data_IF_292781091173
#
_entry.id   IF_292781091173
#
_cell.length_a   1.000
_cell.length_b   1.000
_cell.length_c   1.000
_cell.angle_alpha   90.00
_cell.angle_beta   90.00
_cell.angle_gamma   90.00
#
_symmetry.space_group_name_H-M   'P 1'
#
loop_
_entity.id
_entity.type
_entity.pdbx_description
1 polymer ?
#
# COMPACT_ATOMS: atom_id res chain seq x y z
N UNK A 1 27.47 5.92 4.20
CA UNK A 1 27.92 7.46 2.79
C UNK A 1 26.78 6.77 1.96
N UNK A 2 26.10 7.96 1.80
CA UNK A 2 25.43 8.78 1.16
C UNK A 2 24.27 9.85 1.65
N UNK A 3 24.71 10.64 2.17
CA UNK A 3 23.73 11.58 2.99
C UNK A 3 23.54 13.13 1.77
N UNK A 4 24.23 13.14 0.79
CA UNK A 4 23.89 14.09 -0.45
C UNK A 4 22.35 13.79 -0.38
N UNK A 5 21.39 13.24 -0.54
CA UNK A 5 19.81 13.33 -1.09
C UNK A 5 18.98 12.59 0.20
N UNK A 6 19.54 11.58 0.91
CA UNK A 6 18.70 11.41 1.87
C UNK A 6 19.12 12.37 3.11
N UNK A 7 18.01 12.54 3.93
CA UNK A 7 18.36 13.49 5.02
C UNK A 7 18.48 12.40 5.72
N UNK A 8 19.71 12.36 7.04
CA UNK A 8 19.85 12.17 8.35
C UNK A 8 18.88 11.67 9.43
N UNK A 9 18.53 10.40 9.01
CA UNK A 9 16.62 10.18 9.71
C UNK A 9 17.25 9.40 11.09
N UNK A 10 17.78 8.52 11.39
CA UNK A 10 18.16 7.70 12.40
C UNK A 10 19.58 7.32 12.78
N UNK A 11 20.50 7.55 11.89
CA UNK A 11 21.81 7.14 12.30
C UNK A 11 22.05 5.52 11.66
N UNK A 12 20.97 4.61 11.49
CA UNK A 12 21.35 3.42 10.76
C UNK A 12 20.70 3.52 9.54
N UNK A 13 21.37 2.34 8.68
CA UNK A 13 20.86 1.62 7.36
C UNK A 13 19.27 2.26 6.77
N UNK A 14 18.95 2.59 5.82
CA UNK A 14 17.31 2.84 5.82
C UNK A 14 17.17 1.96 5.72
N UNK A 15 15.79 1.70 6.72
CA UNK A 15 14.77 0.57 7.24
C UNK A 15 14.24 -0.16 5.88
N UNK A 16 14.69 0.05 4.28
CA UNK A 16 15.18 -0.72 3.05
C UNK A 16 15.58 -1.42 2.64
N UNK A 17 17.01 -1.48 3.54
CA UNK A 17 18.34 -2.47 3.08
C UNK A 17 17.41 -3.76 4.34
N UNK A 18 16.84 -4.08 5.26
CA UNK A 18 16.20 -4.80 5.70
C UNK A 18 15.59 -6.44 4.54
N UNK A 19 14.90 -5.23 4.02
CA UNK A 19 14.14 -6.13 2.55
C UNK A 19 15.12 -6.65 2.00
N UNK A 20 16.62 -6.90 1.87
CA UNK A 20 17.28 -6.95 0.73
C UNK A 20 18.51 -7.93 1.41
N UNK A 21 18.43 -8.39 2.47
CA UNK A 21 19.24 -8.49 3.62
C UNK A 21 20.34 -10.16 2.47
N UNK A 22 19.89 -10.80 1.85
CA UNK A 22 20.24 -11.40 1.20
C UNK A 22 21.29 -11.09 0.00
N UNK A 23 21.54 -9.55 0.30
CA UNK A 23 22.48 -8.89 -0.76
C UNK A 23 23.09 -8.09 -0.40
N UNK A 24 23.04 -8.11 0.88
CA UNK A 24 23.95 -7.71 1.74
C UNK A 24 23.30 -6.17 2.73
N UNK A 25 24.16 -5.64 3.20
CA UNK A 25 23.53 -5.08 4.86
C UNK A 25 23.74 -3.71 4.52
N UNK A 26 24.12 -2.82 3.23
CA UNK A 26 23.95 -1.27 2.75
C UNK A 26 23.48 -1.37 1.64
N UNK A 27 23.05 0.26 1.32
CA UNK A 27 22.50 0.44 0.13
C UNK A 27 23.56 -0.30 -0.99
N UNK A 28 24.76 0.61 -0.47
CA UNK A 28 25.80 0.69 -2.15
C UNK A 28 25.57 -0.82 -2.11
N UNK A 29 25.97 -1.87 -0.96
CA UNK A 29 26.75 -3.23 -1.12
C UNK A 29 25.09 -4.00 -2.39
N UNK A 30 24.23 -4.26 -1.46
CA UNK A 30 22.90 -4.75 -2.31
C UNK A 30 23.28 -3.83 -4.06
N UNK A 31 23.41 -2.90 -4.17
CA UNK A 31 23.26 -2.16 -5.68
C UNK A 31 24.83 -3.28 -6.49
N UNK A 32 25.87 -3.35 -5.70
CA UNK A 32 27.14 -4.24 -6.39
C UNK A 32 26.59 -5.75 -6.25
N UNK A 33 25.78 -6.05 -5.23
CA UNK A 33 25.59 -7.80 -5.55
C UNK A 33 24.39 -7.85 -6.64
N UNK A 34 23.19 -7.08 -6.55
CA UNK A 34 22.73 -7.38 -7.79
C UNK A 34 23.11 -7.72 -9.17
N UNK A 35 24.51 -7.20 -9.17
CA UNK A 35 25.71 -7.16 -10.37
C UNK A 35 26.53 -8.53 -10.54
N UNK A 36 26.74 -8.46 -9.36
CA UNK A 36 27.98 -9.74 -8.95
C UNK A 36 27.12 -11.28 -8.62
N UNK A 37 25.78 -11.01 -8.10
CA UNK A 37 25.36 -12.28 -7.87
C UNK A 37 24.08 -12.75 -8.85
N UNK A 38 24.01 -12.48 -9.92
CA UNK A 38 23.44 -12.82 -11.01
C UNK A 38 22.98 -14.29 -10.94
N UNK A 39 23.17 -15.21 -10.68
CA UNK A 39 22.40 -16.52 -10.19
C UNK A 39 21.35 -16.29 -8.95
N UNK A 40 21.80 -15.96 -7.74
CA UNK A 40 20.64 -15.29 -6.69
C UNK A 40 19.46 -14.44 -7.39
N UNK A 41 20.21 -13.25 -7.81
CA UNK A 41 19.10 -12.48 -8.56
C UNK A 41 18.11 -13.15 -9.54
N UNK A 42 18.35 -13.52 -10.12
CA UNK A 42 17.66 -14.80 -11.64
C UNK A 42 16.78 -15.44 -10.77
N UNK A 43 17.49 -16.40 -9.81
CA UNK A 43 16.58 -17.20 -8.61
C UNK A 43 15.31 -16.40 -8.39
N UNK A 44 15.11 -15.40 -7.73
CA UNK A 44 14.09 -14.44 -7.61
C UNK A 44 13.06 -14.09 -8.25
N UNK A 45 13.72 -13.49 -9.65
CA UNK A 45 13.17 -13.23 -10.97
C UNK A 45 12.34 -14.51 -11.57
N UNK A 46 12.93 -15.68 -11.73
CA UNK A 46 12.32 -16.93 -12.06
C UNK A 46 11.44 -17.37 -11.22
N UNK A 47 11.18 -17.18 -9.70
CA UNK A 47 10.94 -17.81 -8.91
C UNK A 47 8.89 -17.61 -8.97
N UNK A 48 8.74 -18.99 -8.62
CA UNK A 48 7.14 -18.98 -8.76
C UNK A 48 5.94 -17.62 -8.36
N UNK A 49 6.75 -17.04 -7.51
CA UNK A 49 6.23 -15.63 -6.24
C UNK A 49 6.02 -14.83 -7.25
N UNK A 50 7.11 -14.48 -8.26
CA UNK A 50 7.24 -13.92 -8.94
C UNK A 50 6.77 -13.98 -10.16
N UNK A 51 6.63 -15.04 -10.67
CA UNK A 51 5.57 -15.03 -12.12
C UNK A 51 4.73 -14.72 -11.49
N UNK A 52 3.83 -15.54 -10.56
CA UNK A 52 2.33 -15.19 -10.09
C UNK A 52 2.06 -14.07 -9.50
N UNK A 53 2.99 -13.03 -9.27
CA UNK A 53 2.95 -11.59 -8.84
C UNK A 53 2.84 -10.72 -10.13
N UNK A 54 3.70 -10.83 -11.41
CA UNK A 54 3.79 -10.20 -12.91
C UNK A 54 2.78 -11.03 -13.41
N UNK A 55 2.03 -12.14 -13.12
CA UNK A 55 0.87 -12.82 -14.27
C UNK A 55 -0.25 -11.83 -13.31
N UNK A 56 -0.48 -11.87 -11.87
CA UNK A 56 -1.59 -11.29 -11.58
C UNK A 56 -1.60 -9.70 -12.06
N UNK A 57 -0.26 -8.81 -11.86
CA UNK A 57 -0.17 -7.77 -12.32
C UNK A 57 -0.92 -7.36 -13.65
N UNK A 58 -0.29 -8.36 -14.69
CA UNK A 58 -0.77 -8.09 -16.23
C UNK A 58 -2.47 -8.96 -16.39
N UNK A 59 -2.67 -9.69 -15.79
CA UNK A 59 -4.26 -10.52 -16.33
C UNK A 59 -5.59 -9.61 -16.42
N UNK A 60 -5.17 -8.42 -15.33
CA UNK A 60 -6.53 -7.78 -15.25
C UNK A 60 -6.68 -6.75 -16.84
N UNK A 61 -5.67 -6.14 -17.62
CA UNK A 61 -5.24 -5.73 -19.00
C UNK A 61 -4.64 -6.24 -19.71
N UNK A 62 -4.84 -7.73 -19.45
CA UNK A 62 -3.74 -8.49 -20.59
C UNK A 62 -4.66 -8.27 -22.15
N UNK A 63 -6.40 -7.95 -21.76
CA UNK A 63 -7.25 -7.86 -23.09
C UNK A 63 -6.95 -6.66 -23.54
N UNK A 64 -6.50 -5.58 -23.31
CA UNK A 64 -5.80 -4.67 -23.86
C UNK A 64 -4.49 -4.91 -25.25
N UNK A 65 -4.45 -5.95 -25.33
CA UNK A 65 -3.02 -6.57 -26.25
C UNK A 65 -3.84 -7.48 -27.43
N UNK A 66 -4.75 -7.91 -27.18
CA UNK A 66 -5.46 -9.09 -28.02
C UNK A 66 -5.76 -8.53 -29.62
N UNK A 67 -6.47 -7.13 -29.30
CA UNK A 67 -6.61 -6.99 -30.83
C UNK A 67 -5.76 -6.30 -31.81
N UNK A 68 -4.14 -6.14 -31.24
CA UNK A 68 -3.28 -5.60 -31.85
C UNK A 68 -2.59 -6.88 -31.99
N UNK A 69 -2.57 -7.92 -31.39
CA UNK A 69 -1.98 -9.38 -31.85
C UNK A 69 -2.47 -9.91 -32.83
N UNK A 70 -4.32 -9.61 -33.42
CA UNK A 70 -4.89 -9.78 -34.57
C UNK A 70 -4.44 -9.56 -35.89
N UNK A 71 -3.10 -8.10 -35.56
CA UNK A 71 -3.14 -7.48 -36.72
C UNK A 71 -1.77 -8.13 -36.98
N UNK A 72 -0.80 -7.57 -38.31
CA UNK A 72 0.50 -8.02 -38.21
C UNK A 72 1.49 -7.07 -38.06
N UNK A 73 0.75 -6.55 -37.03
CA UNK A 73 1.76 -5.25 -36.19
C UNK A 73 2.76 -5.94 -35.70
N UNK A 74 3.97 -5.40 -35.08
CA UNK A 74 4.28 -5.72 -34.02
C UNK A 74 4.29 -4.98 -32.50
N UNK A 75 4.39 -5.61 -31.74
CA UNK A 75 3.68 -5.30 -30.58
C UNK A 75 4.43 -4.13 -29.41
N UNK A 76 6.09 -5.10 -29.73
CA UNK A 76 7.48 -3.83 -29.34
C UNK A 76 6.94 -2.77 -28.60
N UNK A 77 6.71 -1.70 -30.00
CA UNK A 77 6.88 -0.16 -29.86
C UNK A 77 5.49 -0.25 -28.83
N UNK A 78 4.26 -0.21 -28.25
CA UNK A 78 3.41 -0.30 -27.56
C UNK A 78 3.49 -1.18 -26.28
N UNK A 79 4.65 -1.07 -25.88
CA UNK A 79 4.86 -1.68 -24.66
C UNK A 79 6.39 -0.86 -24.12
N UNK A 80 6.54 -0.13 -24.89
CA UNK A 80 7.68 1.45 -24.56
C UNK A 80 7.40 2.17 -23.05
N UNK A 81 6.07 2.18 -22.99
CA UNK A 81 5.17 2.85 -21.93
C UNK A 81 5.74 1.54 -20.70
N UNK A 82 6.17 0.84 -20.44
CA UNK A 82 6.66 -0.45 -19.49
C UNK A 82 7.88 0.30 -19.08
N UNK A 83 8.34 0.63 -20.19
CA UNK A 83 10.13 1.16 -19.40
C UNK A 83 9.88 1.59 -17.60
N UNK A 84 9.46 3.01 -17.61
CA UNK A 84 9.49 3.60 -16.12
C UNK A 84 8.88 2.36 -15.43
N UNK A 85 8.37 1.51 -15.46
CA UNK A 85 7.69 0.13 -14.25
C UNK A 85 8.53 -0.26 -13.79
N UNK A 86 10.34 -0.73 -14.74
CA UNK A 86 11.15 -0.98 -14.49
C UNK A 86 11.78 -1.13 -13.28
N UNK A 87 12.14 0.08 -12.31
CA UNK A 87 12.24 0.30 -11.09
C UNK A 87 11.62 -0.36 -9.83
N UNK A 88 9.92 0.04 -9.97
CA UNK A 88 8.85 -0.51 -9.34
C UNK A 88 9.08 -2.18 -9.01
N UNK A 89 9.43 -2.88 -10.31
CA UNK A 89 9.41 -4.48 -10.48
C UNK A 89 10.41 -5.14 -9.97
N UNK A 90 11.72 -4.03 -10.36
CA UNK A 90 12.77 -4.76 -9.73
C UNK A 90 12.90 -4.84 -8.33
N UNK A 91 12.30 -2.93 -7.46
CA UNK A 91 12.13 -3.65 -6.10
C UNK A 91 11.45 -4.53 -5.59
N UNK A 92 10.33 -5.01 -6.06
CA UNK A 92 9.50 -5.37 -5.54
C UNK A 92 10.09 -6.64 -5.76
N UNK A 93 9.86 -7.41 -6.81
CA UNK A 93 10.92 -9.20 -7.20
C UNK A 93 11.28 -9.50 -5.85
N UNK A 94 12.56 -8.55 -6.25
CA UNK A 94 13.71 -8.39 -4.92
C UNK A 94 13.74 -8.56 -3.95
N UNK A 95 12.45 -7.90 -3.50
CA UNK A 95 12.22 -7.85 -1.81
C UNK A 95 12.03 -9.55 -1.17
N UNK A 96 12.24 -9.43 0.05
CA UNK A 96 12.53 -10.71 0.57
C UNK A 96 10.72 -10.86 1.52
N UNK A 97 10.34 -9.15 1.72
CA UNK A 97 8.90 -8.94 1.88
C UNK A 97 7.65 -9.81 0.79
N UNK A 98 6.90 -10.75 1.12
CA UNK A 98 6.01 -11.18 0.15
C UNK A 98 4.93 -9.50 0.06
N UNK A 99 4.62 -8.49 1.39
CA UNK A 99 3.62 -7.69 0.49
C UNK A 99 3.93 -6.99 -0.85
N UNK A 100 5.59 -6.57 -0.86
CA UNK A 100 5.34 -6.02 -1.84
C UNK A 100 5.16 -7.00 -3.76
N UNK A 101 5.36 -8.18 -3.26
CA UNK A 101 4.82 -9.00 -4.38
C UNK A 101 3.06 -9.19 -4.45
N UNK A 102 2.60 -8.67 -4.16
CA UNK A 102 0.97 -8.74 -3.54
C UNK A 102 0.80 -7.46 -4.08
N UNK A 103 -0.47 -7.52 -4.98
CA UNK A 103 -1.37 -6.98 -4.92
C UNK A 103 -2.76 -6.10 -4.16
N UNK A 104 -2.85 -6.37 -2.76
CA UNK A 104 -3.47 -6.04 -1.95
C UNK A 104 -2.29 -4.77 -1.34
N UNK A 105 -1.59 -4.43 -1.60
CA UNK A 105 -0.43 -3.23 -1.37
C UNK A 105 -0.04 -2.38 -1.96
N UNK A 106 -0.14 -1.19 -1.83
CA UNK A 106 0.81 -0.12 -2.72
C UNK A 106 1.27 -0.20 -3.22
N UNK A 107 2.55 -1.42 -3.48
CA UNK A 107 4.32 -1.03 -4.05
C UNK A 107 4.05 -1.18 -5.67
N UNK A 108 3.23 -2.18 -5.98
CA UNK A 108 2.79 -1.98 -7.43
C UNK A 108 1.62 -1.13 -8.24
N UNK A 109 1.69 0.50 -6.75
CA UNK A 109 0.60 1.42 -7.72
C UNK A 109 1.59 1.84 -8.64
N UNK A 110 2.69 2.45 -8.34
CA UNK A 110 3.44 3.35 -9.75
C UNK A 110 3.62 2.50 -10.72
N UNK A 111 3.19 1.37 -11.26
CA UNK A 111 3.24 0.51 -12.39
C UNK A 111 2.18 0.77 -13.29
N UNK A 112 1.03 0.61 -12.55
CA UNK A 112 -0.76 1.08 -12.78
C UNK A 112 -0.74 1.99 -14.21
N UNK A 113 -0.05 3.43 -14.25
CA UNK A 113 -0.23 4.46 -15.38
C UNK A 113 0.11 3.78 -16.84
N UNK A 114 1.61 3.04 -16.40
CA UNK A 114 2.35 2.81 -17.31
C UNK A 114 1.78 1.50 -18.00
N UNK A 115 1.23 0.83 -17.34
CA UNK A 115 0.35 -0.30 -18.04
C UNK A 115 -0.73 0.12 -18.74
N UNK A 116 -1.77 0.85 -18.12
CA UNK A 116 -2.62 1.84 -18.98
C UNK A 116 -2.04 2.34 -20.50
N UNK A 117 -0.98 3.06 -20.08
CA UNK A 117 -0.42 4.30 -21.51
C UNK A 117 0.09 2.72 -22.07
N UNK A 118 0.24 1.41 -22.05
CA UNK A 118 0.68 0.39 -22.99
C UNK A 118 -0.61 0.02 -23.37
N UNK A 119 -1.51 -0.20 -22.70
CA UNK A 119 -2.72 -0.75 -23.03
C UNK A 119 -3.12 0.34 -24.44
N UNK A 120 -3.85 1.47 -23.94
CA UNK A 120 -3.84 2.29 -24.95
C UNK A 120 -3.56 2.43 -26.43
N UNK A 121 -2.16 2.50 -26.51
CA UNK A 121 -1.00 2.46 -27.29
C UNK A 121 -1.43 0.81 -27.91
N UNK A 122 -1.43 0.07 -27.49
CA UNK A 122 -1.78 -1.26 -28.08
C UNK A 122 -3.08 -1.38 -29.02
N UNK A 123 -4.23 -0.64 -28.29
CA UNK A 123 -5.87 -0.46 -28.54
C UNK A 123 -5.70 0.77 -30.12
N UNK A 124 -5.06 1.44 -29.51
CA UNK A 124 -4.77 2.83 -30.94
C UNK A 124 -3.98 2.31 -32.24
N UNK A 125 -3.42 1.18 -31.84
CA UNK A 125 -3.00 1.12 -33.25
C UNK A 125 -3.48 -0.27 -33.83
N UNK A 126 -4.13 -1.21 -33.34
CA UNK A 126 -5.03 -1.78 -33.94
C UNK A 126 -6.37 -1.33 -34.44
N UNK A 127 -6.60 0.19 -34.33
CA UNK A 127 -7.24 1.02 -34.64
C UNK A 127 -7.03 1.75 -35.92
N UNK A 128 -6.02 2.21 -36.16
CA UNK A 128 -5.23 3.01 -37.17
C UNK A 128 -5.59 1.78 -38.24
N UNK A 129 -5.15 0.72 -38.20
CA UNK A 129 -5.06 -0.80 -38.94
C UNK A 129 -6.28 -0.46 -39.93
N UNK A 130 -7.42 -0.58 -38.99
CA UNK A 130 -8.74 -0.46 -39.73
C UNK A 130 -8.97 0.56 -40.85
N UNK A 131 -8.96 1.59 -40.35
CA UNK A 131 -8.84 2.58 -41.07
C UNK A 131 -8.41 2.63 -42.61
N UNK A 132 -6.98 1.89 -43.10
CA UNK A 132 -6.35 1.72 -43.55
C UNK A 132 -7.00 0.66 -44.56
N UNK A 133 -8.05 -0.26 -43.95
CA UNK A 133 -8.38 -1.47 -44.90
C UNK A 133 -10.03 -0.48 -45.61
N UNK A 134 -10.12 0.02 -44.62
CA UNK A 134 -11.56 0.76 -45.46
C UNK A 134 -11.07 1.73 -46.43
N UNK A 135 -10.94 1.22 -47.69
CA UNK A 135 -11.09 1.95 -48.88
C UNK A 135 -12.10 2.75 -49.32
N UNK A 136 -11.78 3.68 -49.78
CA UNK A 136 -12.38 5.01 -50.26
C UNK A 136 -13.30 3.79 -51.58
N UNK A 137 -14.48 4.60 -51.37
CA UNK A 137 -15.58 4.38 -52.41
C UNK A 137 -15.48 5.72 -53.21
N UNK A 138 -15.30 5.29 -54.81
CA UNK A 138 -15.19 6.30 -55.54
C UNK A 138 -16.26 7.48 -55.42
N UNK A 139 -17.14 7.42 -54.82
CA UNK A 139 -18.24 8.41 -54.56
C UNK A 139 -17.87 9.92 -54.03
N UNK A 140 -16.73 9.66 -53.49
CA UNK A 140 -15.96 11.29 -52.59
C UNK A 140 -16.78 11.44 -51.50
N UNK A 141 -17.95 10.98 -51.31
CA UNK A 141 -19.01 11.28 -49.81
C UNK A 141 -18.57 10.43 -48.95
N UNK A 142 -17.69 11.58 -48.20
CA UNK A 142 -17.84 11.09 -46.18
C UNK A 142 -18.99 11.37 -45.59
N UNK A 143 -20.16 10.68 -45.63
CA UNK A 143 -20.86 10.60 -44.31
C UNK A 143 -20.04 10.66 -43.26
N UNK A 144 -20.11 11.37 -42.30
CA UNK A 144 -19.66 11.48 -40.66
C UNK A 144 -20.73 11.01 -40.23
N UNK A 145 -20.86 9.61 -40.12
CA UNK A 145 -22.14 9.31 -38.57
C UNK A 145 -21.58 9.75 -37.70
N UNK A 146 -21.93 10.58 -36.82
CA UNK A 146 -21.68 11.10 -35.54
C UNK A 146 -22.26 10.59 -34.29
N UNK A 147 -21.49 9.52 -33.63
CA UNK A 147 -21.81 8.57 -33.16
C UNK A 147 -22.85 8.89 -31.99
N UNK A 148 -24.24 8.49 -32.01
CA UNK A 148 -24.92 8.91 -30.96
C UNK A 148 -24.66 8.30 -29.68
N UNK A 149 -24.18 8.69 -28.46
CA UNK A 149 -23.80 8.04 -27.60
C UNK A 149 -24.00 6.97 -27.00
N UNK A 150 -23.92 5.64 -27.52
CA UNK A 150 -24.28 4.60 -27.18
C UNK A 150 -22.79 4.50 -26.28
N UNK A 151 -23.20 3.37 -25.28
CA UNK A 151 -22.06 3.20 -24.39
C UNK A 151 -21.79 1.98 -24.90
N UNK A 152 -21.27 2.00 -26.36
CA UNK A 152 -20.42 0.92 -26.97
C UNK A 152 -19.14 1.14 -26.92
N UNK A 153 -17.75 0.64 -26.07
CA UNK A 153 -16.84 0.69 -25.92
C UNK A 153 -16.57 0.24 -27.59
N UNK A 154 -16.55 0.97 -28.66
CA UNK A 154 -16.03 0.39 -29.65
C UNK A 154 -14.21 0.53 -29.87
N UNK A 155 -14.18 -0.94 -29.12
CA UNK A 155 -12.61 -1.29 -29.34
C UNK A 155 -12.65 -1.55 -30.75
N UNK A 156 -11.86 -0.94 -31.35
CA UNK A 156 -11.39 -1.07 -33.18
C UNK A 156 -10.85 -2.50 -32.58
N UNK A 157 -11.78 -3.59 -33.83
CA UNK A 157 -11.67 -4.88 -34.25
C UNK A 157 -11.60 -6.04 -33.08
N UNK A 158 -12.01 -5.94 -31.58
CA UNK A 158 -12.95 -6.07 -31.32
C UNK A 158 -14.18 -6.68 -31.08
N UNK A 159 -14.29 -7.76 -31.57
CA UNK A 159 -15.90 -8.37 -31.99
C UNK A 159 -16.54 -8.28 -30.73
N UNK A 160 -16.39 -8.34 -29.46
CA UNK A 160 -16.95 -8.84 -28.35
C UNK A 160 -16.54 -8.02 -26.97
N UNK A 161 -16.97 -6.53 -27.25
CA UNK A 161 -16.39 -5.82 -26.13
C UNK A 161 -16.97 -6.00 -24.80
N UNK A 162 -18.28 -6.39 -25.14
CA UNK A 162 -19.34 -7.68 -23.69
C UNK A 162 -17.90 -8.49 -22.83
N UNK A 163 -17.46 -9.05 -24.09
CA UNK A 163 -16.11 -9.79 -23.30
C UNK A 163 -14.58 -9.09 -22.44
N UNK A 164 -14.76 -7.93 -23.18
CA UNK A 164 -13.81 -6.61 -21.92
C UNK A 164 -14.45 -6.36 -20.73
N UNK A 165 -15.86 -6.32 -20.65
CA UNK A 165 -16.39 -6.07 -19.54
C UNK A 165 -16.60 -7.28 -18.58
N UNK A 166 -17.20 -8.17 -19.23
CA UNK A 166 -17.01 -9.57 -18.60
C UNK A 166 -15.95 -9.83 -17.66
N UNK A 167 -14.88 -9.55 -18.43
CA UNK A 167 -13.46 -10.57 -17.94
C UNK A 167 -12.69 -9.33 -16.69
N UNK A 168 -13.16 -7.61 -16.91
CA UNK A 168 -12.43 -6.35 -15.88
C UNK A 168 -13.79 -6.96 -14.86
N UNK A 169 -14.77 -7.29 -15.18
CA UNK A 169 -15.56 -8.08 -13.69
C UNK A 169 -15.01 -8.98 -13.67
N UNK A 170 -15.06 -10.00 -14.07
CA UNK A 170 -14.38 -11.06 -13.08
C UNK A 170 -13.45 -10.72 -12.54
N UNK A 171 -12.27 -10.35 -13.23
CA UNK A 171 -10.77 -9.91 -12.66
C UNK A 171 -11.36 -9.13 -11.04
N UNK A 172 -11.77 -7.91 -11.33
CA UNK A 172 -12.42 -7.42 -10.27
C UNK A 172 -13.27 -8.37 -8.98
N UNK A 173 -13.73 -9.19 -9.32
CA UNK A 173 -14.41 -9.69 -8.15
C UNK A 173 -13.62 -11.22 -8.35
N UNK A 174 -12.46 -11.75 -8.51
CA UNK A 174 -11.38 -11.97 -8.44
C UNK A 174 -10.07 -11.39 -7.67
N UNK A 175 -9.85 -10.51 -8.04
CA UNK A 175 -8.37 -9.67 -7.51
C UNK A 175 -9.07 -8.81 -6.59
N UNK A 176 -10.40 -7.97 -6.50
CA UNK A 176 -10.52 -6.66 -5.91
C UNK A 176 -11.15 -7.13 -3.91
N UNK A 177 -10.41 -8.32 -3.95
CA UNK A 177 -10.81 -9.03 -2.69
C UNK A 177 -11.83 -8.37 -1.63
N UNK A 178 -13.18 -8.27 -2.15
CA UNK A 178 -14.53 -7.46 -1.70
C UNK A 178 -14.85 -8.11 -0.72
N UNK A 179 -14.49 -8.69 0.05
CA UNK A 179 -14.53 -9.44 1.71
C UNK A 179 -13.88 -8.35 2.64
N UNK A 180 -12.72 -7.82 2.18
CA UNK A 180 -12.30 -6.60 3.10
C UNK A 180 -13.20 -5.05 2.75
N UNK A 181 -13.90 -4.97 2.00
CA UNK A 181 -14.85 -3.56 2.10
C UNK A 181 -15.79 -4.29 3.10
N UNK A 182 -15.77 -5.63 4.01
CA UNK A 182 -16.57 -5.94 4.90
C UNK A 182 -16.21 -6.07 6.41
N UNK A 183 -15.41 -5.82 6.04
CA UNK A 183 -14.21 -5.49 7.34
C UNK A 183 -14.40 -4.03 8.43
N UNK A 184 -14.51 -3.00 6.87
CA UNK A 184 -15.17 -1.61 7.79
C UNK A 184 -16.68 -1.53 8.48
N UNK A 185 -17.06 -2.40 7.99
CA UNK A 185 -18.38 -2.61 8.49
C UNK A 185 -18.20 -3.17 10.33
N UNK A 186 -17.28 -3.92 10.34
CA UNK A 186 -17.66 -4.46 11.76
C UNK A 186 -17.08 -3.98 12.66
N UNK A 187 -16.27 -2.79 12.06
CA UNK A 187 -15.94 -2.01 13.54
C UNK A 187 -16.60 -0.61 13.99
N UNK A 188 -17.96 -0.37 13.26
CA UNK A 188 -18.70 0.71 13.21
C UNK A 188 -19.28 0.75 14.87
N UNK A 189 -19.75 -0.30 15.56
CA UNK A 189 -20.30 -0.34 17.00
C UNK A 189 -19.11 -0.11 18.19
N UNK A 190 -17.93 0.06 17.46
CA UNK A 190 -16.72 0.87 17.96
C UNK A 190 -16.90 2.58 17.69
N UNK A 191 -17.18 2.73 16.63
CA UNK A 191 -17.08 4.13 15.67
C UNK A 191 -17.47 5.39 16.96
N UNK A 192 -18.53 5.22 17.98
CA UNK A 192 -18.68 6.15 18.44
C UNK A 192 -17.19 6.35 19.88
N UNK A 193 -17.30 4.94 20.26
CA UNK A 193 -16.40 5.09 21.32
C UNK A 193 -14.89 5.41 20.88
N UNK A 194 -14.49 5.18 19.62
CA UNK A 194 -13.43 5.34 19.20
C UNK A 194 -13.30 7.35 19.32
N UNK A 195 -14.31 7.29 18.59
CA UNK A 195 -14.09 9.08 18.30
C UNK A 195 -14.09 9.69 20.06
N UNK A 196 -14.98 9.14 20.96
CA UNK A 196 -14.71 9.45 22.58
C UNK A 196 -13.10 9.29 22.96
N UNK A 197 -13.35 8.28 22.64
CA UNK A 197 -11.42 8.12 23.33
C UNK A 197 -10.53 9.09 22.73
N UNK A 198 -10.65 9.49 21.63
CA UNK A 198 -9.63 10.54 21.22
C UNK A 198 -9.56 11.46 21.83
N UNK A 199 -10.99 12.13 22.13
CA UNK A 199 -10.95 13.68 22.89
C UNK A 199 -9.99 13.38 24.20
N UNK A 200 -10.39 12.08 24.97
CA UNK A 200 -9.22 12.08 26.06
C UNK A 200 -8.26 12.25 26.35
N UNK A 201 -7.70 11.92 24.95
CA UNK A 201 -6.31 12.56 24.98
C UNK A 201 -5.61 13.97 24.56
N UNK A 202 -5.42 14.78 25.50
CA UNK A 202 -5.54 15.62 26.03
C UNK A 202 -4.16 16.92 25.35
N UNK A 203 -3.15 16.38 26.08
CA UNK A 203 -1.89 17.16 25.76
C UNK A 203 -1.12 16.52 24.38
N UNK A 204 0.07 17.64 24.03
CA UNK A 204 0.73 16.63 22.79
C UNK A 204 1.81 16.16 23.39
N UNK A 205 1.81 15.08 24.61
CA UNK A 205 2.18 13.83 24.37
C UNK A 205 2.08 12.96 23.73
N UNK A 206 3.06 12.13 24.14
CA UNK A 206 3.38 10.74 23.53
C UNK A 206 2.26 9.19 23.49
N UNK A 207 1.69 9.25 22.21
CA UNK A 207 0.81 7.85 22.20
C UNK A 207 1.30 6.88 21.77
N UNK A 208 1.16 5.73 22.36
CA UNK A 208 1.35 4.27 21.35
C UNK A 208 -0.16 4.07 21.44
N UNK A 209 -0.42 3.19 20.21
CA UNK A 209 -1.78 2.86 19.48
C UNK A 209 -1.34 1.54 18.67
N UNK A 210 -2.61 1.35 18.19
CA UNK A 210 -2.51 0.30 16.91
C UNK A 210 -2.57 1.09 15.77
N UNK A 211 -2.09 0.00 14.43
CA UNK A 211 -2.37 0.82 13.24
C UNK A 211 -3.81 0.95 13.15
N UNK A 212 -4.70 1.33 13.26
CA UNK A 212 -6.13 1.56 13.00
C UNK A 212 -6.19 2.57 13.63
N UNK A 213 -5.66 3.37 14.83
CA UNK A 213 -5.81 4.51 15.38
C UNK A 213 -4.61 5.21 15.35
N UNK A 214 -3.62 5.01 14.78
CA UNK A 214 -2.72 5.60 14.47
C UNK A 214 -2.85 7.27 13.29
N UNK A 215 -3.59 7.14 12.64
CA UNK A 215 -3.52 7.98 11.72
C UNK A 215 -4.56 9.35 12.47
N UNK A 216 -5.35 8.64 13.50
CA UNK A 216 -5.84 9.89 14.07
C UNK A 216 -4.81 10.68 15.18
N UNK A 217 -4.01 10.42 15.35
CA UNK A 217 -2.56 10.91 16.32
C UNK A 217 -1.98 11.63 16.12
N UNK A 218 -1.37 11.59 14.67
CA UNK A 218 -0.39 12.08 13.53
C UNK A 218 -0.31 13.71 13.71
N UNK A 219 -0.91 14.52 14.47
CA UNK A 219 -1.07 15.54 14.66
C UNK A 219 0.05 16.08 15.94
N UNK A 220 0.89 15.11 16.30
CA UNK A 220 1.64 14.90 17.29
C UNK A 220 2.95 14.49 16.74
N UNK A 221 4.05 14.83 18.25
CA UNK A 221 4.80 14.91 17.92
C UNK A 221 5.86 13.29 18.07
N UNK A 222 5.36 12.84 18.91
CA UNK A 222 5.68 11.27 18.80
C UNK A 222 4.28 10.50 18.88
N UNK A 223 4.19 9.45 17.58
CA UNK A 223 3.40 8.51 17.43
C UNK A 223 4.15 7.23 17.45
N UNK A 224 3.78 6.19 17.82
CA UNK A 224 4.27 4.55 18.03
C UNK A 224 3.33 3.51 17.72
N UNK A 225 3.30 2.50 17.33
CA UNK A 225 2.16 1.52 17.21
C UNK A 225 3.18 0.49 17.88
N UNK A 226 2.19 -0.81 18.48
CA UNK A 226 2.32 -1.15 19.21
C UNK A 226 3.51 -2.37 18.85
N UNK A 227 3.80 -2.57 17.21
CA UNK A 227 4.72 -3.40 17.09
C UNK A 227 6.48 -2.96 16.62
N UNK A 228 6.27 -1.74 17.35
CA UNK A 228 7.18 -0.63 17.26
C UNK A 228 8.22 -0.81 18.55
N UNK A 229 7.03 -1.20 19.38
CA UNK A 229 7.60 -0.85 20.98
C UNK A 229 7.64 -2.16 21.53
N UNK A 230 8.83 -2.45 22.65
CA UNK A 230 8.38 -3.55 23.17
C UNK A 230 7.53 -2.76 24.48
N UNK A 231 6.74 -3.83 25.02
CA UNK A 231 5.68 -3.60 26.11
C UNK A 231 6.53 -3.20 27.52
N UNK A 232 7.76 -3.29 27.68
CA UNK A 232 8.02 -2.71 29.04
C UNK A 232 8.57 -1.13 28.87
N UNK A 233 8.96 -0.80 27.72
CA UNK A 233 9.57 0.44 27.35
C UNK A 233 8.36 1.50 27.19
N UNK A 234 7.75 1.89 28.22
CA UNK A 234 6.59 2.70 27.80
C UNK A 234 6.77 4.54 28.22
N UNK A 235 8.13 5.19 29.06
CA UNK A 235 8.96 6.21 29.24
C UNK A 235 8.32 7.08 28.25
N UNK A 236 8.53 7.18 27.05
CA UNK A 236 8.56 8.32 25.96
C UNK A 236 6.67 8.50 25.83
N UNK A 237 6.03 8.01 26.33
CA UNK A 237 4.46 7.63 26.19
C UNK A 237 3.70 8.30 27.39
N UNK A 238 2.95 9.38 27.42
CA UNK A 238 1.86 10.03 27.82
C UNK A 238 0.34 9.29 28.32
N UNK A 239 0.31 8.87 26.83
CA UNK A 239 -0.84 8.03 26.43
C UNK A 239 -0.91 6.65 25.83
N UNK A 240 -1.94 5.60 26.11
CA UNK A 240 -1.83 4.38 25.42
C UNK A 240 -3.32 4.53 25.15
N UNK A 241 -3.93 4.00 23.71
CA UNK A 241 -4.82 3.93 23.06
C UNK A 241 -5.17 2.83 22.48
N UNK A 242 -6.10 1.94 22.73
CA UNK A 242 -6.46 0.61 22.43
C UNK A 242 -7.75 0.28 21.99
N UNK A 243 -8.07 -0.26 20.95
CA UNK A 243 -9.36 -0.96 20.34
C UNK A 243 -9.16 -2.45 20.77
N UNK A 244 -9.87 -2.70 21.82
CA UNK A 244 -9.39 -4.46 21.85
C UNK A 244 -10.37 -5.34 21.55
N UNK A 245 -11.81 -4.67 21.11
CA UNK A 245 -12.42 -5.12 20.29
C UNK A 245 -12.27 -5.38 18.59
N UNK A 246 -11.46 -4.36 18.37
CA UNK A 246 -11.07 -4.38 16.91
C UNK A 246 -10.27 -4.14 16.95
N UNK A 247 -9.11 -5.46 17.07
CA UNK A 247 -7.95 -4.60 17.10
C UNK A 247 -6.57 -5.05 15.80
N UNK A 248 -5.71 -4.31 15.97
CA UNK A 248 -4.99 -4.44 14.40
C UNK A 248 -4.05 -6.28 14.76
N UNK A 249 -4.70 -7.25 13.72
CA UNK A 249 -4.53 -8.71 13.76
C UNK A 249 -2.61 -8.96 14.39
N UNK A 250 -1.65 -8.50 13.61
CA UNK A 250 -0.23 -8.42 14.54
C UNK A 250 -0.25 -8.29 15.65
N UNK A 251 -0.67 -7.61 16.45
CA UNK A 251 -0.82 -6.87 17.54
C UNK A 251 -2.04 -7.28 18.68
N UNK A 252 -2.96 -7.86 17.85
CA UNK A 252 -4.00 -8.66 18.96
C UNK A 252 -3.74 -8.83 20.58
N UNK A 253 -2.30 -10.04 20.63
CA UNK A 253 -2.04 -10.77 21.83
C UNK A 253 -1.60 -9.28 22.70
N UNK A 254 -0.53 -8.65 21.84
CA UNK A 254 0.47 -7.64 22.51
C UNK A 254 -0.66 -6.24 23.02
N UNK A 255 -1.90 -5.80 23.02
CA UNK A 255 -2.78 -5.08 22.79
C UNK A 255 -3.32 -5.75 24.27
N UNK A 256 -3.83 -7.17 24.38
CA UNK A 256 -4.57 -8.10 25.52
C UNK A 256 -3.59 -7.58 26.82
N UNK A 257 -2.50 -7.77 26.57
CA UNK A 257 -1.30 -7.76 27.23
C UNK A 257 -0.49 -6.47 27.73
N UNK A 258 -1.09 -5.56 27.18
CA UNK A 258 -0.15 -4.20 27.32
C UNK A 258 -2.05 -3.40 28.00
N UNK A 259 -3.28 -3.72 28.18
CA UNK A 259 -3.69 -3.69 28.92
C UNK A 259 -4.35 -3.73 29.98
N UNK A 260 -3.62 -5.57 30.31
CA UNK A 260 -4.11 -6.02 31.74
C UNK A 260 -2.62 -5.26 32.55
N UNK A 261 -0.98 -4.97 32.09
CA UNK A 261 0.05 -4.51 32.66
C UNK A 261 -0.34 -3.43 33.00
N UNK A 262 -1.25 -2.12 32.43
CA UNK A 262 -1.31 -1.22 32.26
C UNK A 262 -2.66 -0.81 33.23
N UNK A 263 -3.29 -1.76 33.37
CA UNK A 263 -4.68 -1.26 34.72
C UNK A 263 -4.45 -2.07 36.11
N UNK A 264 -2.82 -3.07 35.58
CA UNK A 264 -2.36 -3.44 37.24
C UNK A 264 -1.14 -2.32 37.91
N UNK A 265 -0.35 -1.59 37.13
CA UNK A 265 0.72 -0.65 37.18
C UNK A 265 -0.06 0.78 37.81
N UNK A 266 0.81 1.09 38.78
CA UNK A 266 0.10 2.39 39.23
C UNK A 266 0.50 3.83 39.13
N UNK A 267 1.12 3.57 37.91
CA UNK A 267 1.75 4.36 37.09
C UNK A 267 0.77 5.41 36.06
N UNK A 268 -0.47 4.39 35.59
CA UNK A 268 -1.09 4.51 34.71
C UNK A 268 -2.35 4.92 35.55
N UNK A 269 -3.24 5.65 34.49
CA UNK A 269 -4.81 5.79 35.22
C UNK A 269 -5.59 5.27 33.60
N UNK A 270 -6.69 4.75 34.16
CA UNK A 270 -7.74 4.49 33.34
C UNK A 270 -8.82 5.50 32.92
N UNK A 271 -8.78 6.57 31.85
CA UNK A 271 -9.88 7.66 32.03
C UNK A 271 -10.87 7.57 31.15
N UNK A 272 -10.91 6.50 30.33
CA UNK A 272 -11.94 5.99 29.39
C UNK A 272 -11.81 4.78 28.96
N UNK A 273 -13.44 4.46 28.97
CA UNK A 273 -13.46 2.41 28.67
C UNK A 273 -14.66 2.61 28.39
N UNK A 274 -15.07 2.10 26.84
CA UNK A 274 -16.23 1.97 26.01
C UNK A 274 -16.77 1.26 25.13
N UNK A 275 -17.43 -0.03 25.09
CA UNK A 275 -17.02 -1.10 23.68
C UNK A 275 -15.55 -1.39 24.02
N UNK A 276 -14.94 -1.58 25.03
CA UNK A 276 -13.66 -2.54 25.17
C UNK A 276 -12.10 -1.46 24.58
N UNK A 277 -12.80 -0.33 23.63
CA UNK A 277 -12.17 0.90 23.46
C UNK A 277 -11.24 1.39 25.12
N UNK A 278 -10.15 1.89 25.02
CA UNK A 278 -9.68 2.68 26.37
C UNK A 278 -8.61 3.30 26.31
N UNK A 279 -8.42 4.04 27.09
CA UNK A 279 -7.63 5.00 26.96
C UNK A 279 -6.59 4.83 28.30
N UNK A 280 -5.69 4.93 28.38
CA UNK A 280 -4.71 5.20 30.02
C UNK A 280 -4.21 6.75 29.53
N UNK A 281 -3.87 7.15 31.16
CA UNK A 281 -3.09 8.26 30.75
C UNK A 281 -1.99 8.27 32.01
N UNK A 282 -0.68 7.76 32.15
CA UNK A 282 0.38 8.36 32.43
C UNK A 282 -0.08 9.64 33.63
N UNK A 283 -0.09 9.08 34.70
CA UNK A 283 -0.05 9.75 36.13
C UNK A 283 1.15 10.78 36.28
N UNK A 284 1.24 12.45 36.14
CA UNK A 284 2.02 13.25 36.46
C UNK A 284 3.06 12.69 37.61
N UNK A 285 4.26 12.34 37.51
CA UNK A 285 4.56 12.34 38.69
C UNK A 285 4.96 13.95 39.33
N UNK A 286 4.11 14.08 40.69
CA UNK A 286 3.85 15.08 41.75
C UNK A 286 5.49 15.44 41.66
N UNK A 287 6.04 16.57 41.10
CA UNK A 287 7.26 17.11 41.46
C UNK A 287 6.73 17.39 42.73
N UNK A 288 7.85 17.20 43.64
CA UNK A 288 7.41 17.32 45.09
C UNK A 288 7.85 19.03 45.16
N UNK A 289 6.54 18.96 45.86
CA UNK A 289 6.47 20.61 47.02
C UNK A 289 7.40 20.22 48.14
N UNK A 290 8.97 20.68 47.51
CA UNK A 290 9.66 21.11 48.63
C UNK A 290 10.97 22.06 48.20
N UNK A 291 10.49 23.39 47.84
CA UNK A 291 11.53 24.39 48.08
C UNK A 291 11.21 25.77 48.00
N UNK A 292 9.92 25.75 49.43
CA UNK A 292 9.50 27.43 49.73
C UNK A 292 9.93 27.18 51.37
N UNK A 293 10.48 27.18 52.13
CA UNK A 293 10.55 27.23 53.25
C UNK A 293 11.68 27.29 53.40
N UNK A 294 12.70 28.12 53.50
CA UNK A 294 13.79 28.92 54.17
C UNK A 294 13.97 30.17 53.78
N UNK A 295 13.59 31.16 54.11
CA UNK A 295 14.17 32.53 54.68
C UNK A 295 13.19 33.33 55.61
N UNK A 296 13.88 32.75 56.90
CA UNK A 296 13.61 33.66 57.98
C UNK A 296 14.98 34.56 57.74
#
# INVERSE_FOLDING_TARGET
>A
VTQGIIPFFSGEEVAGVGRYSYLGDSVVGIMINILLQPGVVLGKILSFETIKYICLLLLPVIWGIFPLIQTNQTILPHLIPLIPTIPTIVLNVLSEVSFQRSLNYQYSLPAIGFLLLSVISCLAAASKTEENHISLDSSGKRELEIPKFNLRLSVPNFQAPKMIILWSVLMFFLLGNVADLFLYWQSLDTWQATKNAITYVKTEGGVLTDNRLAPHFTHRSTVKLLNQTKPDNLDEFDYVVLNLRHPWPDTEETGIILSQNLQNNQEWELNYQENDVMVFERKKKEEGRRKHLSTI
#
